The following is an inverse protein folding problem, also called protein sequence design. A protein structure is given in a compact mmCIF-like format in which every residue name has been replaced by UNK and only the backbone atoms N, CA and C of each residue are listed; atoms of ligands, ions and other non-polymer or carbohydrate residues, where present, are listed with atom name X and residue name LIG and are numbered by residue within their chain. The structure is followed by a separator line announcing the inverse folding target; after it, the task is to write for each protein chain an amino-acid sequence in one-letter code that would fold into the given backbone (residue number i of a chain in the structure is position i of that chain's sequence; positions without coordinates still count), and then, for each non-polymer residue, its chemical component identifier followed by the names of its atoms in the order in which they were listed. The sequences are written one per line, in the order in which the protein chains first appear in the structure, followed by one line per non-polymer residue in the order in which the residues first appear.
data_IF_962844650752
#
_entry.id   IF_962844650752
#
_cell.length_a   1.000
_cell.length_b   1.000
_cell.length_c   1.000
_cell.angle_alpha   90.00
_cell.angle_beta   90.00
_cell.angle_gamma   90.00
#
_symmetry.space_group_name_H-M   'P 1'
#
loop_
_entity.id
_entity.type
_entity.pdbx_description
1 polymer ?
#
# COMPACT_ATOMS: atom_id res chain seq x y z
N UNK A 1 -13.11 -28.87 30.72
CA UNK A 1 -12.60 -27.49 31.06
C UNK A 1 -12.45 -26.73 28.92
N UNK A 2 -13.47 -26.47 28.48
CA UNK A 2 -13.50 -26.78 27.31
C UNK A 2 -15.19 -25.79 27.20
N UNK A 3 -15.50 -25.17 27.86
CA UNK A 3 -17.36 -24.85 28.13
C UNK A 3 -17.43 -23.27 27.73
N UNK A 4 -16.35 -22.33 28.11
CA UNK A 4 -16.19 -21.53 28.26
C UNK A 4 -15.85 -20.23 26.81
N UNK A 5 -15.11 -21.11 26.08
CA UNK A 5 -15.09 -20.18 24.40
C UNK A 5 -16.00 -20.07 23.96
N UNK A 6 -17.41 -19.94 24.05
CA UNK A 6 -18.69 -19.03 23.39
C UNK A 6 -19.09 -17.85 23.78
N UNK A 7 -17.93 -17.44 25.34
CA UNK A 7 -18.29 -15.91 25.54
C UNK A 7 -17.29 -14.79 24.86
N UNK A 8 -16.61 -15.24 24.05
CA UNK A 8 -15.78 -14.47 22.99
C UNK A 8 -16.24 -14.29 21.92
N UNK A 9 -17.41 -14.79 21.16
CA UNK A 9 -17.72 -14.13 20.18
C UNK A 9 -18.31 -12.40 20.44
N UNK A 10 -17.41 -11.93 20.24
CA UNK A 10 -17.52 -10.10 20.06
C UNK A 10 -18.66 -10.15 19.26
N UNK A 11 -19.82 -9.32 19.92
CA UNK A 11 -20.91 -9.06 18.81
C UNK A 11 -20.88 -8.09 17.63
N UNK A 12 -20.50 -9.12 16.92
CA UNK A 12 -20.20 -8.69 15.15
C UNK A 12 -21.43 -7.45 14.87
N UNK A 13 -21.33 -6.02 15.21
CA UNK A 13 -22.34 -5.23 14.76
C UNK A 13 -22.36 -5.09 13.41
N UNK A 14 -23.76 -5.94 12.97
CA UNK A 14 -23.96 -6.10 11.71
C UNK A 14 -24.15 -4.60 10.78
N UNK A 15 -24.52 -3.69 11.46
CA UNK A 15 -24.30 -2.01 10.56
C UNK A 15 -22.93 -2.03 10.49
N UNK A 16 -21.89 -2.51 10.90
CA UNK A 16 -20.66 -2.07 10.96
C UNK A 16 -20.29 -2.38 9.48
N UNK A 17 -20.32 -3.64 9.49
CA UNK A 17 -19.91 -4.05 7.83
C UNK A 17 -21.13 -4.18 6.69
N UNK A 18 -22.13 -3.38 6.93
CA UNK A 18 -23.18 -3.00 5.70
C UNK A 18 -23.67 -4.37 5.26
N UNK A 19 -23.64 -5.41 6.22
CA UNK A 19 -23.73 -6.56 5.68
C UNK A 19 -24.85 -6.91 4.74
N UNK A 20 -26.28 -6.47 4.89
CA UNK A 20 -26.96 -6.56 4.17
C UNK A 20 -27.42 -6.25 2.80
N UNK A 21 -26.22 -4.94 2.26
CA UNK A 21 -26.02 -4.36 0.53
C UNK A 21 -25.30 -5.70 0.19
N UNK A 22 -24.22 -5.94 1.05
CA UNK A 22 -22.95 -7.18 0.43
C UNK A 22 -24.07 -8.66 0.32
N UNK A 23 -25.37 -8.91 0.86
CA UNK A 23 -26.16 -10.03 1.11
C UNK A 23 -26.65 -9.89 -0.36
N UNK A 24 -27.15 -8.39 -0.91
CA UNK A 24 -28.07 -8.72 -2.04
C UNK A 24 -26.99 -8.28 -3.22
N UNK A 25 -25.82 -7.76 -3.46
CA UNK A 25 -25.29 -8.06 -4.25
C UNK A 25 -24.71 -9.43 -4.57
N UNK A 26 -24.19 -10.18 -3.67
CA UNK A 26 -23.93 -11.40 -3.87
C UNK A 26 -25.70 -12.10 -4.56
N UNK A 27 -26.32 -11.90 -3.63
CA UNK A 27 -27.93 -12.61 -4.33
C UNK A 27 -28.21 -11.96 -5.82
N UNK A 28 -28.20 -10.98 -6.18
CA UNK A 28 -28.71 -10.31 -7.44
C UNK A 28 -27.34 -10.41 -8.15
N UNK A 29 -26.21 -11.31 -8.04
CA UNK A 29 -25.31 -11.75 -9.43
C UNK A 29 -25.29 -13.51 -9.22
N UNK A 30 -25.88 -13.68 -8.21
CA UNK A 30 -26.39 -15.42 -8.28
C UNK A 30 -24.58 -15.99 -7.95
N UNK A 31 -23.46 -14.89 -7.12
CA UNK A 31 -22.54 -16.11 -7.05
C UNK A 31 -22.56 -16.65 -5.71
N UNK A 32 -21.73 -17.94 -6.30
CA UNK A 32 -21.53 -19.36 -5.36
C UNK A 32 -20.07 -19.15 -4.74
N UNK A 33 -19.23 -19.16 -5.01
CA UNK A 33 -17.91 -19.00 -4.27
C UNK A 33 -17.03 -17.33 -4.58
N UNK A 34 -16.72 -16.43 -3.29
CA UNK A 34 -16.58 -15.49 -2.65
C UNK A 34 -15.45 -15.26 -2.53
N UNK A 35 -14.31 -14.75 -2.75
CA UNK A 35 -13.11 -13.72 -1.40
C UNK A 35 -13.67 -12.75 -0.87
N UNK A 36 -13.11 -12.95 0.40
CA UNK A 36 -13.62 -12.06 1.52
C UNK A 36 -12.19 -11.49 2.07
N UNK A 37 -11.61 -10.09 1.43
CA UNK A 37 -10.57 -9.82 1.97
C UNK A 37 -10.49 -8.84 3.01
N UNK A 38 -10.02 -9.09 4.32
CA UNK A 38 -9.82 -7.74 5.50
C UNK A 38 -8.32 -7.64 5.40
N UNK A 39 -8.13 -5.92 6.21
CA UNK A 39 -7.46 -5.68 6.82
C UNK A 39 -6.65 -6.55 8.11
N UNK A 40 -4.96 -6.58 8.47
CA UNK A 40 -4.74 -7.24 9.10
C UNK A 40 -5.67 -6.74 10.92
N UNK A 41 -5.87 -5.56 10.82
CA UNK A 41 -6.72 -5.17 12.06
C UNK A 41 -7.84 -5.75 12.18
N UNK A 42 -8.92 -6.10 11.48
CA UNK A 42 -10.26 -6.78 11.78
C UNK A 42 -9.86 -8.33 11.47
N UNK A 43 -9.02 -9.19 11.61
CA UNK A 43 -8.64 -10.13 11.90
C UNK A 43 -9.49 -11.02 12.99
N UNK A 44 -9.49 -10.32 14.00
CA UNK A 44 -10.17 -10.69 15.51
C UNK A 44 -11.65 -10.82 14.83
N UNK A 45 -12.32 -10.22 14.13
CA UNK A 45 -13.77 -9.70 13.65
C UNK A 45 -14.07 -10.72 12.65
N UNK A 46 -13.26 -11.45 11.37
CA UNK A 46 -13.16 -12.13 10.26
C UNK A 46 -13.91 -13.25 10.14
N UNK A 47 -13.97 -14.09 11.35
CA UNK A 47 -14.62 -15.58 11.71
C UNK A 47 -16.06 -15.12 11.86
N UNK A 48 -16.64 -14.14 12.69
CA UNK A 48 -17.85 -13.54 13.24
C UNK A 48 -18.05 -13.13 11.56
N UNK A 49 -18.13 -12.22 11.00
CA UNK A 49 -18.39 -11.67 9.67
C UNK A 49 -18.26 -12.65 8.80
N UNK A 50 -17.45 -14.20 7.62
CA UNK A 50 -17.94 -14.95 7.83
C UNK A 50 -19.09 -15.97 8.17
N UNK A 51 -19.07 -16.15 9.36
CA UNK A 51 -20.18 -17.27 9.93
C UNK A 51 -21.38 -16.41 10.10
N UNK A 52 -21.40 -14.92 9.80
CA UNK A 52 -22.83 -14.35 9.56
C UNK A 52 -23.28 -14.51 8.40
N UNK A 53 -22.33 -14.32 7.48
CA UNK A 53 -22.52 -14.59 5.72
C UNK A 53 -22.66 -15.72 5.69
N UNK A 54 -22.14 -16.55 6.08
CA UNK A 54 -22.34 -18.38 5.78
C UNK A 54 -24.08 -18.75 6.47
N UNK A 55 -24.25 -17.79 7.25
CA UNK A 55 -25.62 -18.23 8.06
C UNK A 55 -26.84 -17.79 7.37
N UNK A 56 -26.54 -16.71 6.52
CA UNK A 56 -27.18 -15.84 5.79
C UNK A 56 -27.21 -16.80 4.36
N UNK A 57 -26.42 -16.59 3.94
CA UNK A 57 -25.92 -17.43 1.86
C UNK A 57 -25.27 -18.72 2.35
N UNK A 58 -26.18 -19.93 2.47
CA UNK A 58 -25.44 -21.17 3.09
C UNK A 58 -25.12 -21.84 2.40
N UNK A 59 -25.35 -21.63 0.63
CA UNK A 59 -24.97 -22.37 -0.26
C UNK A 59 -24.13 -21.71 -1.33
N UNK A 60 -23.66 -20.50 -0.35
CA UNK A 60 -22.26 -19.73 -0.98
C UNK A 60 -20.74 -20.21 -0.18
N UNK A 61 -19.95 -20.41 -1.02
CA UNK A 61 -18.43 -20.50 -0.74
C UNK A 61 -17.90 -19.35 -0.33
N UNK A 62 -17.15 -18.89 0.78
CA UNK A 62 -16.46 -17.99 1.23
C UNK A 62 -15.29 -18.27 1.64
N UNK A 63 -13.80 -17.34 1.10
CA UNK A 63 -12.96 -17.77 1.16
C UNK A 63 -12.14 -16.54 1.96
N UNK A 64 -11.82 -16.68 2.84
CA UNK A 64 -11.06 -15.76 3.79
C UNK A 64 -9.42 -15.27 3.23
N UNK A 65 -9.39 -13.71 2.81
CA UNK A 65 -7.92 -13.50 2.49
C UNK A 65 -7.53 -12.18 3.45
N UNK A 66 -6.56 -12.74 4.64
CA UNK A 66 -5.86 -11.50 5.50
C UNK A 66 -4.75 -11.00 4.92
N UNK A 67 -4.92 -9.60 4.09
CA UNK A 67 -3.44 -8.89 3.60
C UNK A 67 -2.92 -7.61 4.35
N UNK A 68 -1.94 -7.37 4.37
CA UNK A 68 -1.45 -5.55 4.79
C UNK A 68 -1.27 -4.75 3.52
N UNK A 69 -1.70 -5.31 2.25
CA UNK A 69 -1.79 -4.83 1.17
C UNK A 69 -2.71 -3.45 1.39
N UNK A 70 -2.41 -2.09 1.12
CA UNK A 70 -3.57 -1.43 0.76
C UNK A 70 -4.71 -1.28 -0.21
N UNK A 71 -3.80 -2.46 -1.04
CA UNK A 71 -5.13 -2.46 -2.73
C UNK A 71 -5.73 -3.63 -2.51
N UNK A 72 -6.15 -4.44 -3.52
CA UNK A 72 -6.68 -6.07 -3.57
C UNK A 72 -5.17 -6.84 -3.56
N UNK A 73 -5.05 -7.99 -2.90
CA UNK A 73 -4.59 -9.26 -2.49
C UNK A 73 -5.10 -10.04 -3.95
N UNK A 74 -5.52 -9.85 -5.51
CA UNK A 74 -5.46 -10.49 -6.31
C UNK A 74 -4.87 -12.10 -6.82
N UNK A 75 -3.09 -11.54 -5.91
CA UNK A 75 -2.64 -13.01 -6.43
C UNK A 75 -2.59 -13.96 -5.40
N UNK A 76 -3.48 -13.65 -3.98
CA UNK A 76 -3.90 -14.63 -3.11
C UNK A 76 -5.66 -14.81 -3.66
N UNK A 77 -5.99 -14.01 -4.33
CA UNK A 77 -7.42 -14.19 -4.82
C UNK A 77 -7.16 -15.73 -5.81
N UNK A 78 -6.20 -14.66 -7.17
CA UNK A 78 -5.66 -15.93 -7.99
C UNK A 78 -5.83 -17.65 -8.08
N UNK A 79 -5.07 -17.67 -6.41
CA UNK A 79 -4.46 -18.85 -5.73
C UNK A 79 -5.90 -20.09 -5.08
N UNK A 80 -6.64 -19.65 -5.08
CA UNK A 80 -7.93 -19.97 -4.42
C UNK A 80 -8.42 -21.10 -5.22
N UNK A 81 -7.33 -21.87 -5.61
CA UNK A 81 -8.41 -23.22 -5.89
C UNK A 81 -8.85 -23.67 -7.37
N UNK A 82 -9.12 -24.55 -8.00
CA UNK A 82 -9.49 -24.69 -9.22
C UNK A 82 -11.08 -24.81 -9.69
N UNK A 83 -11.82 -23.36 -8.66
CA UNK A 83 -12.85 -22.80 -8.85
C UNK A 83 -12.57 -21.35 -9.09
N UNK A 84 -12.47 -20.82 -9.83
CA UNK A 84 -12.47 -19.38 -9.81
C UNK A 84 -13.91 -18.76 -9.07
N UNK A 85 -13.57 -18.10 -8.23
CA UNK A 85 -13.82 -17.03 -7.45
C UNK A 85 -15.25 -15.92 -8.03
N UNK A 86 -16.22 -16.24 -8.19
CA UNK A 86 -17.30 -15.37 -8.61
C UNK A 86 -16.73 -13.47 -8.63
N UNK A 87 -16.42 -13.57 -7.62
CA UNK A 87 -15.76 -11.76 -6.86
C UNK A 87 -15.10 -11.85 -6.25
N UNK A 88 -14.73 -10.66 -5.56
CA UNK A 88 -14.12 -10.23 -4.31
C UNK A 88 -15.10 -9.24 -3.26
N UNK A 89 -14.82 -9.61 -2.27
CA UNK A 89 -15.19 -8.52 -1.10
C UNK A 89 -14.86 -7.97 -0.34
N UNK A 90 -14.17 -6.55 -0.39
CA UNK A 90 -12.96 -5.87 0.05
C UNK A 90 -13.51 -5.13 1.26
N UNK A 91 -13.14 -5.59 2.41
CA UNK A 91 -13.31 -4.47 3.52
C UNK A 91 -12.43 -3.67 4.27
N UNK A 92 -12.93 -2.76 5.17
CA UNK A 92 -12.28 -1.65 5.21
C UNK A 92 -11.16 -0.56 4.33
N UNK A 93 -10.16 -0.38 4.96
CA UNK A 93 -9.26 1.00 4.30
C UNK A 93 -8.72 0.21 2.90
N UNK A 94 -8.90 0.74 1.60
CA UNK A 94 -7.89 0.68 0.35
C UNK A 94 -7.71 2.00 -0.23
N UNK A 95 -6.93 2.15 -0.84
CA UNK A 95 -5.95 2.59 -1.80
C UNK A 95 -6.85 3.28 -3.33
N UNK A 96 -7.91 1.84 -3.58
CA UNK A 96 -8.51 2.32 -4.91
C UNK A 96 -6.94 2.48 -6.27
N UNK A 97 -6.20 1.92 -5.81
CA UNK A 97 -5.24 1.68 -7.32
C UNK A 97 -5.76 1.04 -7.95
N UNK A 98 -5.52 1.45 -9.35
CA UNK A 98 -6.06 0.73 -10.32
C UNK A 98 -5.00 -0.66 -10.13
N UNK A 99 -6.40 -1.53 -11.00
CA UNK A 99 -6.16 -2.73 -10.99
C UNK A 99 -5.64 -3.40 -12.59
N UNK A 100 -4.50 -4.18 -12.97
CA UNK A 100 -4.45 -4.65 -14.04
C UNK A 100 -5.61 -5.11 -15.23
N UNK A 101 -5.45 -4.86 -16.14
CA UNK A 101 -6.47 -4.85 -17.47
C UNK A 101 -6.79 -6.38 -17.42
N UNK A 102 -6.23 -7.32 -17.13
CA UNK A 102 -6.22 -8.50 -17.27
C UNK A 102 -6.96 -9.21 -16.11
N UNK A 103 -7.16 -8.45 -14.99
CA UNK A 103 -8.12 -8.71 -13.89
C UNK A 103 -9.26 -7.66 -13.74
N UNK A 104 -9.78 -6.59 -14.94
CA UNK A 104 -10.61 -5.69 -14.71
C UNK A 104 -11.70 -6.58 -14.46
N UNK A 105 -11.93 -7.86 -14.92
CA UNK A 105 -12.87 -8.39 -15.55
C UNK A 105 -13.85 -8.99 -14.19
N UNK A 106 -12.81 -9.32 -12.94
CA UNK A 106 -13.64 -9.64 -10.97
C UNK A 106 -14.31 -8.65 -10.75
N UNK A 107 -15.37 -9.04 -10.46
CA UNK A 107 -16.51 -8.10 -9.72
C UNK A 107 -15.66 -7.83 -7.82
N UNK A 108 -15.77 -6.82 -8.39
CA UNK A 108 -15.37 -6.43 -6.63
C UNK A 108 -16.11 -5.59 -5.83
N UNK A 109 -16.67 -5.94 -5.03
CA UNK A 109 -17.50 -5.28 -3.89
C UNK A 109 -16.84 -4.36 -2.82
N UNK A 110 -16.97 -2.54 -2.79
CA UNK A 110 -16.20 -2.65 -1.73
C UNK A 110 -17.29 -1.89 -0.63
N UNK A 111 -16.50 -2.34 0.46
CA UNK A 111 -17.17 -1.90 2.13
C UNK A 111 -16.23 -1.36 3.03
N UNK A 112 -16.40 0.13 3.38
CA UNK A 112 -15.33 0.82 3.89
C UNK A 112 -15.62 1.09 5.28
N UNK A 113 -17.21 0.62 5.60
CA UNK A 113 -17.93 0.52 7.03
C UNK A 113 -18.55 2.22 7.14
N UNK A 114 -19.52 2.12 8.00
CA UNK A 114 -20.08 2.91 8.65
C UNK A 114 -20.13 3.71 9.65
N UNK A 115 -19.64 2.67 10.67
CA UNK A 115 -19.61 3.09 11.90
C UNK A 115 -18.47 4.28 12.47
N UNK A 116 -18.93 5.67 12.95
CA UNK A 116 -18.04 6.43 13.82
C UNK A 116 -18.40 6.08 15.15
N UNK A 117 -17.42 6.01 15.81
CA UNK A 117 -17.23 6.14 17.01
C UNK A 117 -17.11 7.69 17.79
N UNK A 118 -18.41 7.58 18.67
CA UNK A 118 -18.80 9.12 19.50
C UNK A 118 -17.12 10.02 19.40
N UNK A 119 -16.05 9.45 20.30
CA UNK A 119 -14.71 9.57 20.71
C UNK A 119 -14.35 10.58 19.61
N UNK A 120 -14.42 9.87 17.96
CA UNK A 120 -13.52 10.31 17.12
C UNK A 120 -14.18 11.03 16.62
N UNK A 121 -15.52 11.45 16.37
CA UNK A 121 -16.75 12.18 15.63
C UNK A 121 -16.47 13.80 16.63
N UNK A 122 -16.52 13.54 18.11
CA UNK A 122 -16.34 14.52 18.81
C UNK A 122 -14.95 15.78 18.67
N UNK A 123 -13.88 14.22 18.83
CA UNK A 123 -12.66 14.89 18.96
C UNK A 123 -12.82 15.72 17.82
N UNK A 124 -12.89 15.24 16.51
CA UNK A 124 -12.55 15.97 15.07
C UNK A 124 -13.68 17.21 14.22
N UNK A 125 -14.52 17.07 15.13
CA UNK A 125 -15.64 18.09 15.15
C UNK A 125 -14.84 19.47 16.24
N UNK A 126 -14.17 19.14 16.97
CA UNK A 126 -13.69 20.36 18.20
C UNK A 126 -12.14 20.83 17.27
N UNK A 127 -11.70 19.82 17.00
CA UNK A 127 -10.67 20.06 15.84
C UNK A 127 -10.39 20.77 14.73
N UNK A 128 -11.97 20.76 14.08
CA UNK A 128 -11.67 21.37 13.16
C UNK A 128 -12.78 22.95 12.91
N UNK A 129 -13.58 23.11 14.21
CA UNK A 129 -13.87 23.95 14.89
C UNK A 129 -12.85 25.28 15.42
N UNK A 130 -12.20 24.65 16.34
CA UNK A 130 -10.46 25.43 16.61
C UNK A 130 -9.88 25.57 15.61
N UNK A 131 -9.40 24.82 14.72
CA UNK A 131 -8.88 25.28 13.42
C UNK A 131 -9.55 26.70 12.68
N UNK A 132 -10.86 26.76 12.65
CA UNK A 132 -11.90 27.30 11.42
C UNK A 132 -11.65 28.93 12.62
N UNK A 133 -11.74 28.86 13.58
CA UNK A 133 -11.35 29.89 14.94
C UNK A 133 -10.42 30.39 14.85
N UNK A 134 -8.81 29.66 14.73
CA UNK A 134 -7.52 30.52 14.90
C UNK A 134 -7.60 30.77 13.27
N UNK A 135 -7.93 30.17 12.03
CA UNK A 135 -7.63 30.61 10.67
C UNK A 135 -8.86 31.74 10.18
N UNK A 136 -8.10 33.05 10.41
CA UNK A 136 -8.92 34.01 9.45
C UNK A 136 -10.74 33.52 9.41
N UNK A 137 -11.69 34.52 10.22
CA UNK A 137 -12.84 34.60 10.23
C UNK A 137 -13.66 34.63 9.56
N UNK A 138 -12.85 35.32 7.93
CA UNK A 138 -13.65 35.07 7.15
C UNK A 138 -15.15 33.78 6.55
N UNK A 139 -16.24 34.53 6.63
CA UNK A 139 -16.87 33.31 6.62
C UNK A 139 -17.46 32.75 5.42
N UNK A 140 -16.75 32.75 3.94
CA UNK A 140 -17.13 32.55 2.82
C UNK A 140 -15.48 31.49 2.42
N UNK A 141 -15.15 31.17 3.31
CA UNK A 141 -13.42 30.63 3.27
C UNK A 141 -14.12 28.88 3.13
N UNK A 142 -14.04 28.54 1.65
CA UNK A 142 -14.49 26.85 1.88
C UNK A 142 -12.73 26.10 2.38
N UNK A 143 -13.80 25.08 2.91
CA UNK A 143 -12.35 23.88 2.85
C UNK A 143 -12.29 22.87 2.15
N UNK A 144 -11.74 22.37 1.59
CA UNK A 144 -11.29 20.95 0.74
C UNK A 144 -11.21 19.24 1.68
N UNK A 145 -11.70 18.81 2.25
CA UNK A 145 -11.34 17.80 3.15
C UNK A 145 -11.23 16.15 1.77
N UNK A 146 -9.99 16.01 2.28
CA UNK A 146 -9.65 14.47 2.06
C UNK A 146 -9.60 13.47 3.09
N UNK A 147 -9.94 12.06 2.83
CA UNK A 147 -9.86 11.31 3.71
C UNK A 147 -9.61 9.71 3.41
N UNK A 148 -9.30 8.93 4.19
CA UNK A 148 -9.12 7.53 4.00
C UNK A 148 -10.31 6.38 4.35
N UNK A 149 -10.79 5.73 3.38
CA UNK A 149 -11.73 5.38 2.82
C UNK A 149 -12.38 4.80 3.86
N UNK A 150 -11.75 4.22 5.03
CA UNK A 150 -13.30 3.96 6.78
C UNK A 150 -13.54 5.21 7.11
N UNK A 151 -13.11 6.21 7.00
CA UNK A 151 -13.60 7.31 7.27
C UNK A 151 -14.53 8.18 6.42
N UNK A 152 -14.92 7.58 5.38
CA UNK A 152 -16.22 8.32 4.79
C UNK A 152 -17.03 8.96 5.53
N UNK A 153 -17.82 7.64 6.34
CA UNK A 153 -19.15 8.46 6.81
C UNK A 153 -18.92 9.05 8.25
N UNK A 154 -17.70 9.35 8.70
CA UNK A 154 -17.20 10.34 9.41
C UNK A 154 -17.55 11.45 8.39
N UNK A 155 -16.38 11.79 7.72
CA UNK A 155 -16.63 13.03 6.64
C UNK A 155 -17.98 13.21 6.13
N UNK A 156 -19.03 12.59 5.60
CA UNK A 156 -19.99 12.28 5.21
C UNK A 156 -21.08 13.36 6.28
N UNK A 157 -20.78 12.54 7.23
CA UNK A 157 -21.21 13.33 8.77
C UNK A 157 -21.13 15.22 8.91
N UNK A 158 -19.67 15.38 8.75
CA UNK A 158 -18.73 16.06 8.71
C UNK A 158 -19.23 17.54 8.02
N UNK A 159 -19.12 16.52 6.55
CA UNK A 159 -19.77 18.10 5.47
C UNK A 159 -21.07 18.43 5.47
N UNK A 160 -22.35 17.03 6.22
CA UNK A 160 -23.66 17.63 6.33
C UNK A 160 -23.94 18.65 8.09
N UNK A 161 -23.01 18.76 8.77
CA UNK A 161 -22.59 19.53 9.96
C UNK A 161 -22.27 20.97 9.32
N UNK A 162 -21.25 20.99 8.61
CA UNK A 162 -20.36 21.61 8.38
C UNK A 162 -20.34 22.29 7.11
N UNK A 163 -21.19 23.17 6.03
CA UNK A 163 -21.63 23.31 5.08
C UNK A 163 -20.06 24.17 4.14
N UNK A 164 -19.55 24.84 4.86
CA UNK A 164 -18.12 25.35 4.51
C UNK A 164 -16.94 24.27 3.84
N UNK A 165 -17.44 23.00 4.60
CA UNK A 165 -16.22 21.81 4.07
C UNK A 165 -16.94 21.16 2.80
N UNK A 166 -16.11 20.76 2.01
CA UNK A 166 -16.11 19.96 0.57
C UNK A 166 -15.07 18.99 0.80
N UNK A 167 -16.25 17.84 0.51
CA UNK A 167 -15.28 16.11 0.43
C UNK A 167 -14.60 16.38 -0.45
N UNK A 168 -13.88 15.70 -1.46
CA UNK A 168 -12.80 15.45 -2.23
C UNK A 168 -13.49 14.64 -2.57
N UNK A 169 -13.56 13.89 -3.77
CA UNK A 169 -13.72 12.38 -4.36
C UNK A 169 -12.67 11.71 -4.90
N UNK A 170 -13.06 10.30 -4.29
CA UNK A 170 -12.29 9.02 -4.59
C UNK A 170 -12.18 8.80 -5.92
N UNK A 171 -11.46 8.39 -6.66
CA UNK A 171 -11.22 7.80 -8.18
C UNK A 171 -11.42 6.04 -8.08
N UNK A 172 -12.58 6.31 -8.92
CA UNK A 172 -12.71 4.42 -9.35
C UNK A 172 -11.89 4.53 -10.63
N UNK A 173 -11.36 3.85 -10.77
CA UNK A 173 -10.04 3.59 -11.92
C UNK A 173 -10.98 2.07 -12.67
N UNK A 174 -12.01 1.45 -12.29
CA UNK A 174 -12.38 0.76 -12.62
C UNK A 174 -13.42 0.10 -13.03
N UNK A 175 -14.24 -0.45 -14.08
CA UNK A 175 -15.62 -0.72 -14.80
C UNK A 175 -16.45 -1.46 -13.48
N UNK A 176 -16.02 -2.58 -12.98
CA UNK A 176 -16.14 -3.52 -12.60
C UNK A 176 -16.17 -3.59 -10.33
N UNK A 177 -15.68 -2.51 -10.18
CA UNK A 177 -16.21 -2.16 -8.72
C UNK A 177 -17.30 -1.59 -8.31
N UNK A 178 -17.82 -2.02 -7.31
CA UNK A 178 -19.28 -2.11 -6.65
C UNK A 178 -19.21 -0.96 -5.49
N UNK A 179 -19.32 -0.75 -5.29
CA UNK A 179 -19.78 0.27 -3.46
C UNK A 179 -21.08 0.52 -2.58
N UNK A 180 -20.91 0.84 -1.63
CA UNK A 180 -22.25 0.65 -1.02
C UNK A 180 -22.97 2.03 -1.51
N UNK A 181 -24.12 2.18 -1.48
CA UNK A 181 -24.77 3.22 -1.86
C UNK A 181 -24.84 4.70 -0.85
N UNK A 182 -24.54 4.49 0.48
CA UNK A 182 -23.71 5.31 1.17
C UNK A 182 -22.88 6.11 0.96
N UNK A 183 -21.70 5.05 0.39
CA UNK A 183 -20.25 5.46 -0.22
C UNK A 183 -20.25 6.32 -1.88
N UNK A 184 -21.28 5.61 -2.55
CA UNK A 184 -21.28 5.82 -4.00
C UNK A 184 -21.20 7.22 -4.35
N UNK A 185 -21.31 8.41 -3.59
CA UNK A 185 -21.56 9.90 -3.64
C UNK A 185 -20.40 10.04 -3.25
N UNK A 186 -19.19 9.88 -2.39
CA UNK A 186 -17.65 9.91 -2.90
C UNK A 186 -16.95 9.52 -3.89
N UNK A 187 -17.41 8.99 -4.64
CA UNK A 187 -16.93 7.67 -5.83
C UNK A 187 -16.86 9.09 -7.08
N UNK A 188 -15.80 8.98 -8.03
CA UNK A 188 -15.93 9.49 -9.10
C UNK A 188 -15.11 8.44 -9.90
N UNK A 189 -16.31 8.07 -10.90
CA UNK A 189 -16.11 7.06 -12.04
C UNK A 189 -14.97 7.42 -12.96
N UNK A 190 -14.07 7.72 -12.89
CA UNK A 190 -12.94 8.27 -14.01
C UNK A 190 -12.08 7.01 -14.39
N UNK A 191 -11.84 5.56 -15.05
CA UNK A 191 -10.59 4.72 -15.48
C UNK A 191 -9.51 5.69 -16.31
N UNK A 192 -9.56 6.80 -16.47
CA UNK A 192 -8.31 7.44 -17.22
C UNK A 192 -7.71 8.84 -16.33
N UNK A 193 -8.30 8.72 -15.86
CA UNK A 193 -7.60 9.85 -14.62
C UNK A 193 -6.32 9.57 -14.20
N UNK A 194 -5.45 10.24 -14.38
CA UNK A 194 -3.86 10.53 -13.88
C UNK A 194 -4.15 11.14 -12.72
N UNK A 195 -4.00 11.04 -11.57
CA UNK A 195 -3.81 12.11 -10.46
C UNK A 195 -2.07 11.88 -9.78
N UNK A 196 -1.36 12.78 -10.18
CA UNK A 196 0.01 12.72 -9.76
C UNK A 196 0.36 13.37 -8.17
N UNK A 197 -0.42 14.02 -7.62
CA UNK A 197 0.13 14.99 -6.28
C UNK A 197 -1.22 15.00 -5.23
N UNK A 198 -2.05 14.18 -5.31
CA UNK A 198 -2.95 14.12 -4.59
C UNK A 198 -3.51 12.24 -3.93
N UNK A 199 -2.63 11.52 -5.02
CA UNK A 199 -2.88 9.92 -4.81
C UNK A 199 -3.92 9.67 -5.55
N UNK A 200 -5.39 8.64 -4.88
CA UNK A 200 -6.77 8.75 -5.12
C UNK A 200 -7.96 9.65 -5.62
N UNK A 201 -7.66 10.88 -4.97
CA UNK A 201 -8.61 12.20 -4.80
C UNK A 201 -8.82 12.71 -6.46
N UNK A 202 -10.00 12.92 -6.38
CA UNK A 202 -9.92 14.10 -8.05
C UNK A 202 -10.22 14.89 -7.35
N UNK A 203 -9.41 16.09 -7.25
CA UNK A 203 -9.36 17.29 -7.07
C UNK A 203 -10.14 18.21 -8.07
N UNK A 204 -11.65 19.22 -7.41
CA UNK A 204 -12.10 20.04 -8.08
C UNK A 204 -11.30 21.15 -9.14
N UNK A 205 -12.11 21.01 -9.87
CA UNK A 205 -11.03 22.03 -11.22
C UNK A 205 -11.03 23.58 -10.73
N UNK A 206 -12.08 24.26 -9.72
CA UNK A 206 -12.18 25.33 -9.16
C UNK A 206 -11.48 25.45 -7.92
N UNK A 207 -10.23 24.71 -7.56
CA UNK A 207 -9.15 24.59 -6.34
C UNK A 207 -8.38 25.28 -6.08
N UNK A 208 -8.60 26.74 -6.76
CA UNK A 208 -8.24 28.03 -6.32
C UNK A 208 -8.95 28.72 -5.15
N UNK A 209 -10.31 28.16 -5.10
CA UNK A 209 -11.23 28.12 -4.27
C UNK A 209 -11.25 27.94 -2.52
N UNK A 210 -9.98 27.06 -2.36
CA UNK A 210 -10.09 26.67 -1.23
C UNK A 210 -8.98 27.09 -0.46
N UNK A 211 -9.73 27.88 0.73
CA UNK A 211 -7.97 28.17 1.47
C UNK A 211 -7.48 27.09 2.41
N UNK A 212 -8.12 26.34 2.40
CA UNK A 212 -7.33 24.98 3.44
C UNK A 212 -7.77 23.63 3.02
N UNK A 213 -6.63 22.61 3.19
CA UNK A 213 -6.74 21.42 2.28
C UNK A 213 -6.95 20.26 3.86
N UNK A 214 -7.80 19.63 4.44
CA UNK A 214 -7.71 18.73 5.12
C UNK A 214 -7.35 17.22 4.48
N UNK A 215 -6.71 16.67 5.67
CA UNK A 215 -6.72 15.20 5.67
C UNK A 215 -7.44 14.33 6.65
N UNK A 216 -8.04 13.66 6.64
CA UNK A 216 -9.10 12.75 7.94
C UNK A 216 -8.43 11.43 7.73
N UNK A 217 -7.33 11.12 8.56
CA UNK A 217 -7.17 9.26 8.70
C UNK A 217 -5.73 9.18 9.53
N UNK A 218 -5.90 7.69 9.57
CA UNK A 218 -4.52 7.33 9.98
C UNK A 218 -3.14 7.57 10.04
N UNK A 219 -3.04 7.44 8.27
CA UNK A 219 -1.94 7.44 7.00
C UNK A 219 -2.44 8.60 6.34
N UNK A 220 -0.90 9.49 5.82
CA UNK A 220 -0.48 9.95 5.04
C UNK A 220 0.30 9.20 4.27
N UNK A 221 -0.06 9.38 2.84
CA UNK A 221 0.54 8.65 1.56
C UNK A 221 1.87 10.09 1.39
N UNK A 222 2.82 9.73 0.79
CA UNK A 222 4.61 10.84 0.64
C UNK A 222 3.79 11.85 0.04
N UNK A 223 2.23 11.85 -1.13
CA UNK A 223 2.46 13.00 -1.97
C UNK A 223 1.83 13.78 -0.87
N UNK A 224 0.78 13.36 -0.45
CA UNK A 224 -0.25 14.44 0.75
C UNK A 224 1.16 14.78 1.88
N UNK A 225 1.80 14.09 2.28
CA UNK A 225 2.95 14.79 3.08
C UNK A 225 3.64 16.19 2.42
N UNK A 226 4.26 15.69 0.85
CA UNK A 226 4.47 16.83 0.34
C UNK A 226 3.70 18.27 0.21
N UNK A 227 2.52 18.08 0.17
CA UNK A 227 1.57 19.10 0.03
C UNK A 227 1.46 20.20 0.94
N UNK A 228 1.67 21.28 0.79
CA UNK A 228 2.12 22.17 1.52
C UNK A 228 1.06 22.84 2.03
N UNK A 229 1.27 23.05 4.05
CA UNK A 229 -0.07 23.51 4.42
C UNK A 229 -1.29 22.88 4.72
N UNK A 230 -1.49 21.43 4.21
CA UNK A 230 -2.31 20.84 5.00
C UNK A 230 -2.43 20.31 6.10
N UNK A 231 -3.67 20.17 6.79
CA UNK A 231 -3.23 19.96 8.00
C UNK A 231 -4.15 18.49 8.14
N UNK A 232 -3.19 17.41 8.92
CA UNK A 232 -3.71 16.27 9.25
C UNK A 232 -4.42 16.37 10.53
N UNK A 233 -5.62 15.39 10.50
CA UNK A 233 -6.13 14.88 11.84
C UNK A 233 -6.58 13.60 11.22
N UNK A 234 -5.76 12.78 12.61
CA UNK A 234 -5.74 11.50 13.01
C UNK A 234 -6.93 11.24 14.15
N UNK A 235 -8.47 10.92 14.18
CA UNK A 235 -9.14 10.63 14.93
C UNK A 235 -8.98 9.21 16.18
N UNK A 236 -8.63 8.22 15.34
CA UNK A 236 -8.10 7.57 16.35
C UNK A 236 -7.48 7.36 17.43
N UNK A 237 -5.36 8.19 16.81
CA UNK A 237 -4.91 8.94 17.84
C UNK A 237 -5.04 10.13 18.62
N UNK A 238 -5.81 10.61 18.04
CA UNK A 238 -6.27 12.82 18.69
C UNK A 238 -5.06 13.22 18.06
N UNK A 239 -4.69 12.99 16.57
CA UNK A 239 -3.35 14.00 16.49
C UNK A 239 -4.32 15.01 15.27
N UNK A 240 -3.46 16.45 15.51
CA UNK A 240 -4.04 17.69 14.53
C UNK A 240 -2.72 18.17 14.13
N UNK A 241 -2.05 18.02 13.02
CA UNK A 241 -0.66 18.28 12.91
C UNK A 241 -0.88 19.38 11.16
N UNK A 242 -0.48 20.70 11.58
CA UNK A 242 -0.22 20.99 9.84
C UNK A 242 0.81 20.74 9.82
N UNK A 243 1.32 20.39 8.51
CA UNK A 243 2.17 19.60 7.95
C UNK A 243 3.38 20.78 7.15
N UNK A 244 4.80 21.01 7.42
CA UNK A 244 5.33 21.82 6.64
C UNK A 244 5.92 21.03 5.33
N UNK A 245 4.95 20.60 4.47
CA UNK A 245 5.22 20.16 3.57
C UNK A 245 7.02 20.03 2.50
N UNK A 246 6.74 21.33 2.62
CA UNK A 246 8.62 21.83 2.12
C UNK A 246 9.78 21.42 2.68
N UNK A 247 9.72 21.12 3.87
CA UNK A 247 10.84 20.82 4.53
C UNK A 247 10.75 19.27 4.10
N UNK A 248 9.82 18.23 4.01
CA UNK A 248 10.31 17.08 4.05
C UNK A 248 10.38 17.03 2.20
N UNK A 249 10.08 18.15 1.32
CA UNK A 249 10.45 17.93 -0.17
C UNK A 249 11.92 18.11 -0.11
N UNK A 250 12.67 19.45 0.58
CA UNK A 250 14.14 19.36 0.80
C UNK A 250 14.77 17.81 1.01
N UNK A 251 14.17 17.49 2.09
CA UNK A 251 15.15 16.20 2.31
C UNK A 251 14.95 15.30 1.43
N UNK A 252 13.76 15.13 0.60
CA UNK A 252 14.13 14.12 -0.44
C UNK A 252 14.51 14.85 -1.38
N UNK A 253 14.61 15.79 -2.39
CA UNK A 253 15.34 16.64 -2.70
C UNK A 253 16.96 16.37 -2.37
N UNK A 254 17.14 16.48 -1.62
CA UNK A 254 18.62 15.82 -1.08
C UNK A 254 18.83 14.37 -0.87
N UNK A 255 18.15 13.54 -0.90
CA UNK A 255 18.53 12.39 -0.81
C UNK A 255 18.44 11.85 -2.83
N UNK A 256 17.92 12.45 -3.25
CA UNK A 256 17.95 12.35 -4.69
C UNK A 256 19.82 13.02 -5.43
N UNK A 257 19.81 14.18 -5.13
CA UNK A 257 20.81 14.73 -5.36
C UNK A 257 22.36 14.17 -5.13
N UNK A 258 22.11 13.58 -3.68
CA UNK A 258 23.73 13.07 -2.82
C UNK A 258 23.51 11.65 -3.75
N UNK A 259 22.69 10.93 -4.34
CA UNK A 259 22.74 9.81 -5.24
C UNK A 259 22.87 10.22 -5.97
N UNK A 260 22.90 11.47 -7.31
CA UNK A 260 23.59 11.48 -8.41
C UNK A 260 24.73 12.12 -8.63
N UNK A 261 25.34 12.23 -7.24
CA UNK A 261 27.11 12.24 -6.90
C UNK A 261 27.92 11.46 -7.02
N UNK A 262 27.15 10.03 -7.21
CA UNK A 262 27.71 8.85 -7.34
C UNK A 262 27.91 8.69 -8.81
N UNK A 263 29.17 7.82 -9.37
CA UNK A 263 29.24 7.40 -10.82
C UNK A 263 28.92 6.12 -11.14
N UNK A 264 28.79 5.47 -10.19
CA UNK A 264 27.91 4.11 -10.27
C UNK A 264 26.81 3.98 -9.23
N UNK A 265 26.10 3.56 -9.04
CA UNK A 265 24.39 3.41 -8.58
C UNK A 265 24.11 1.82 -8.26
N UNK A 266 24.25 0.77 -7.45
CA UNK A 266 23.76 -0.37 -7.14
C UNK A 266 22.05 0.02 -6.85
N UNK A 267 21.12 -0.14 -7.07
CA UNK A 267 19.90 -0.01 -7.18
C UNK A 267 18.87 -1.42 -6.74
N UNK A 268 18.26 -1.21 -5.71
CA UNK A 268 17.23 -2.37 -5.32
C UNK A 268 15.76 -2.28 -5.75
N UNK A 269 15.21 -2.40 -6.89
CA UNK A 269 14.30 -2.35 -7.15
C UNK A 269 13.01 -3.50 -6.55
N UNK A 270 12.16 -2.45 -5.63
CA UNK A 270 11.25 -3.18 -4.55
C UNK A 270 9.79 -3.61 -5.26
N UNK A 271 9.73 -4.96 -6.15
CA UNK A 271 8.58 -5.15 -6.49
C UNK A 271 7.26 -5.26 -5.51
N UNK A 272 6.35 -4.79 -4.37
CA UNK A 272 5.31 -4.71 -3.79
C UNK A 272 4.14 -5.38 -4.71
N UNK A 273 3.45 -5.90 -4.53
CA UNK A 273 2.23 -6.58 -4.96
C UNK A 273 2.30 -6.69 -6.33
N UNK A 274 2.51 -8.06 -7.13
CA UNK A 274 2.90 -8.55 -8.43
C UNK A 274 1.92 -8.62 -8.98
N UNK A 275 1.75 -6.88 -9.61
CA UNK A 275 0.31 -6.75 -10.48
C UNK A 275 0.86 -6.74 -11.80
N UNK A 276 0.37 -7.23 -12.94
CA UNK A 276 0.59 -7.21 -14.15
C UNK A 276 1.44 -5.53 -14.78
N UNK A 277 0.39 -4.36 -13.99
CA UNK A 277 1.05 -3.11 -14.37
C UNK A 277 2.34 -2.87 -14.23
N UNK A 278 3.45 -3.95 -13.33
CA UNK A 278 5.10 -3.96 -12.95
C UNK A 278 5.75 -3.47 -14.80
N UNK A 279 5.18 -4.31 -16.08
CA UNK A 279 5.84 -4.20 -16.93
C UNK A 279 6.14 -3.12 -17.62
N UNK A 280 4.79 -2.53 -17.70
CA UNK A 280 4.97 -0.77 -17.97
C UNK A 280 6.19 0.42 -16.85
N UNK A 281 6.13 -0.45 -15.81
CA UNK A 281 7.57 0.48 -15.19
C UNK A 281 8.87 -0.23 -15.64
N UNK A 282 8.67 -1.80 -16.13
CA UNK A 282 10.17 -2.30 -16.06
C UNK A 282 10.56 -2.02 -17.75
N UNK A 283 9.54 -1.72 -18.78
CA UNK A 283 9.46 -1.10 -20.07
C UNK A 283 10.29 0.45 -20.09
N UNK A 284 9.71 1.22 -19.35
CA UNK A 284 10.25 2.58 -19.20
C UNK A 284 11.46 2.90 -18.46
N UNK A 285 11.77 2.01 -17.29
CA UNK A 285 13.22 1.74 -16.24
C UNK A 285 13.92 1.33 -17.67
N UNK A 286 13.87 0.33 -18.15
CA UNK A 286 14.75 -0.12 -19.35
C UNK A 286 15.42 1.38 -20.50
N UNK A 287 13.83 1.80 -20.71
CA UNK A 287 13.91 3.37 -21.55
C UNK A 287 14.85 4.63 -20.48
N UNK A 288 14.91 4.76 -19.67
CA UNK A 288 15.33 5.83 -18.65
C UNK A 288 16.75 5.24 -18.12
N UNK A 289 16.49 4.17 -17.91
CA UNK A 289 17.86 3.88 -16.77
C UNK A 289 19.59 4.55 -17.55
N UNK A 290 20.32 4.97 -16.96
CA UNK A 290 22.07 5.58 -17.38
C UNK A 290 22.86 3.95 -17.36
N UNK A 291 23.32 4.29 -18.53
CA UNK A 291 24.41 2.66 -18.30
C UNK A 291 25.28 2.62 -17.33
N UNK A 292 25.45 3.31 -16.43
CA UNK A 292 26.67 3.50 -14.80
C UNK A 292 24.91 2.66 -13.64
N UNK A 293 23.70 2.38 -13.87
CA UNK A 293 23.30 2.29 -12.80
C UNK A 293 22.71 0.17 -13.25
N UNK A 294 23.42 -0.17 -11.88
CA UNK A 294 22.76 -1.73 -11.65
C UNK A 294 21.72 -1.69 -11.09
N UNK A 295 20.64 -2.49 -11.72
CA UNK A 295 19.33 -2.64 -11.22
C UNK A 295 19.17 -4.24 -10.81
N UNK A 296 18.81 -4.17 -9.55
CA UNK A 296 18.71 -5.60 -8.86
C UNK A 296 17.11 -5.61 -8.18
N UNK A 297 16.19 -6.58 -9.27
CA UNK A 297 14.91 -6.78 -8.73
C UNK A 297 15.23 -7.80 -8.02
N UNK A 298 13.91 -6.61 -6.65
CA UNK A 298 13.37 -7.75 -5.96
C UNK A 298 12.28 -7.80 -5.59
N UNK A 299 11.88 -9.30 -5.87
CA UNK A 299 10.20 -9.29 -5.55
C UNK A 299 9.92 -9.43 -4.47
N UNK A 300 8.81 -8.77 -4.09
CA UNK A 300 8.33 -8.51 -2.43
C UNK A 300 6.59 -9.52 -2.55
N UNK A 301 6.40 -10.86 -1.73
CA UNK A 301 5.42 -11.35 -1.95
C UNK A 301 5.13 -11.10 -0.09
N UNK A 302 3.20 -10.40 -0.56
CA UNK A 302 2.69 -9.81 0.60
C UNK A 302 3.15 -9.50 1.94
N UNK A 303 4.35 -9.46 2.25
CA UNK A 303 5.10 -8.80 3.70
C UNK A 303 6.37 -8.64 3.06
N UNK A 304 6.85 -6.90 3.27
CA UNK A 304 8.75 -6.92 3.82
C UNK A 304 8.48 -6.51 4.97
N UNK A 305 9.86 -7.58 5.90
CA UNK A 305 10.68 -7.19 7.08
C UNK A 305 11.76 -6.57 6.27
N UNK A 306 12.23 -5.56 7.62
CA UNK A 306 13.32 -4.82 8.01
C UNK A 306 14.77 -5.60 7.49
N UNK A 307 14.87 -6.79 8.31
CA UNK A 307 15.61 -8.42 8.01
C UNK A 307 15.55 -8.93 7.38
N UNK A 308 14.51 -8.69 5.98
CA UNK A 308 14.62 -9.46 4.68
C UNK A 308 15.55 -8.35 3.72
N UNK A 309 14.98 -6.67 3.61
CA UNK A 309 15.91 -6.06 3.20
C UNK A 309 17.13 -5.39 3.67
N UNK A 310 17.87 -6.47 4.94
CA UNK A 310 18.67 -5.91 5.65
C UNK A 310 19.87 -6.49 5.19
N UNK A 311 19.91 -7.61 4.20
CA UNK A 311 20.75 -8.69 3.76
C UNK A 311 21.05 -7.64 2.46
N UNK A 312 20.51 -6.97 2.26
CA UNK A 312 21.32 -6.14 0.73
C UNK A 312 22.02 -4.96 0.70
N UNK A 313 23.01 -4.98 1.44
CA UNK A 313 23.93 -4.52 1.83
C UNK A 313 25.30 -3.86 0.82
N UNK A 314 25.04 -4.28 -0.48
CA UNK A 314 25.44 -3.66 -1.28
C UNK A 314 24.84 -2.94 -2.21
N UNK A 315 23.37 -2.34 -2.17
CA UNK A 315 22.79 -1.40 -2.36
C UNK A 315 23.21 -0.05 -2.09
N UNK A 316 22.94 1.15 -2.55
CA UNK A 316 22.90 2.38 -2.35
C UNK A 316 21.88 3.17 -2.18
N UNK A 317 20.43 2.54 -2.78
CA UNK A 317 19.29 2.78 -2.50
C UNK A 317 18.08 1.55 -2.81
N UNK A 318 16.85 1.65 -2.56
CA UNK A 318 16.23 1.20 -3.02
C UNK A 318 15.13 1.80 -3.68
N UNK A 319 14.10 1.46 -4.65
CA UNK A 319 13.31 2.77 -5.56
C UNK A 319 12.04 1.38 -5.37
N UNK A 320 11.08 2.09 -4.73
CA UNK A 320 9.84 1.58 -4.65
C UNK A 320 9.08 1.07 -6.14
N UNK A 321 8.73 -0.10 -6.33
CA UNK A 321 7.90 0.06 -7.59
C UNK A 321 6.69 -0.98 -7.15
N UNK A 322 5.06 0.15 -7.24
CA UNK A 322 3.77 -0.04 -6.64
C UNK A 322 2.39 0.14 -7.70
N UNK A 323 1.99 -0.71 -8.10
CA UNK A 323 0.75 -0.30 -8.96
C UNK A 323 -0.09 0.94 -8.31
N UNK A 324 -0.04 0.38 -7.12
CA UNK A 324 -0.63 1.70 -5.83
C UNK A 324 0.47 2.72 -5.66
N UNK A 325 0.13 4.39 -5.56
CA UNK A 325 0.65 5.38 -5.31
C UNK A 325 0.83 5.40 -3.96
N UNK A 326 0.50 4.04 -2.94
CA UNK A 326 1.10 4.27 -1.59
C UNK A 326 2.32 4.11 -1.51
N UNK A 327 2.93 5.07 -0.41
CA UNK A 327 4.06 4.80 0.15
C UNK A 327 3.79 4.24 1.22
N UNK A 328 3.09 2.96 1.94
CA UNK A 328 2.71 2.75 3.55
C UNK A 328 4.40 2.01 3.49
N UNK A 329 5.36 1.10 2.49
CA UNK A 329 6.63 0.83 3.05
C UNK A 329 7.76 1.92 2.85
N UNK A 330 7.13 3.15 2.34
CA UNK A 330 8.72 4.04 2.42
C UNK A 330 8.34 4.45 3.96
N UNK A 331 7.23 4.47 4.62
CA UNK A 331 6.68 4.86 6.04
C UNK A 331 7.25 4.03 6.97
N UNK A 332 6.96 2.45 6.71
CA UNK A 332 6.81 1.49 8.05
C UNK A 332 8.60 0.77 8.00
N UNK A 333 9.14 0.97 7.16
CA UNK A 333 10.64 0.41 7.03
C UNK A 333 11.72 0.77 7.30
N UNK A 334 12.31 1.01 8.70
CA UNK A 334 13.23 1.80 9.22
C UNK A 334 14.79 0.82 8.77
N UNK A 335 15.28 1.41 7.26
CA UNK A 335 16.19 0.50 6.78
C UNK A 335 17.09 2.10 6.67
N UNK A 336 18.84 0.99 6.67
CA UNK A 336 20.11 1.94 6.91
C UNK A 336 20.27 2.72 5.41
N UNK A 337 19.25 1.66 4.15
CA UNK A 337 19.42 2.35 2.90
C UNK A 337 17.90 3.36 2.67
N UNK A 338 18.33 4.37 1.84
CA UNK A 338 16.95 5.17 1.20
C UNK A 338 15.66 4.92 0.33
N UNK A 339 15.17 4.66 0.83
CA UNK A 339 13.58 4.23 -0.29
C UNK A 339 13.49 5.66 -1.02
N UNK A 340 13.39 5.50 -2.29
CA UNK A 340 12.83 6.57 -3.07
C UNK A 340 11.61 5.67 -3.94
N UNK A 341 10.86 6.75 -4.44
CA UNK A 341 9.42 6.19 -4.76
C UNK A 341 10.29 6.20 -6.20
N UNK A 342 9.35 5.72 -7.28
CA UNK A 342 9.18 5.76 -8.71
C UNK A 342 9.66 7.07 -9.50
N UNK A 343 9.17 7.97 -9.23
CA UNK A 343 8.73 9.60 -9.73
C UNK A 343 10.32 10.09 -9.47
N UNK A 344 10.93 9.73 -7.97
CA UNK A 344 11.89 10.54 -7.71
C UNK A 344 13.41 9.62 -8.29
N UNK A 345 12.76 8.16 -9.01
CA UNK A 345 13.80 7.40 -9.74
C UNK A 345 14.36 8.24 -11.05
N UNK A 346 12.69 8.45 -11.53
CA UNK A 346 12.86 9.47 -12.89
C UNK A 346 13.60 10.68 -12.96
N UNK A 347 13.30 11.61 -11.44
CA UNK A 347 13.70 12.55 -11.49
C UNK A 347 15.93 12.29 -11.38
N UNK A 348 15.87 11.31 -10.48
CA UNK A 348 17.65 10.93 -10.14
C UNK A 348 18.14 10.28 -12.04
N UNK A 349 16.94 9.71 -13.05
CA UNK A 349 17.69 9.49 -14.37
C UNK A 349 17.20 10.83 -15.13
N UNK A 350 17.44 11.61 -14.94
CA UNK A 350 17.11 13.19 -15.68
C UNK A 350 15.43 13.78 -16.40
N UNK A 351 14.53 12.36 -16.09
CA UNK A 351 13.61 12.75 -16.94
C UNK A 351 12.53 13.79 -16.26
N UNK A 352 12.14 14.38 -17.73
CA UNK A 352 10.87 15.05 -17.26
C UNK A 352 9.45 14.93 -16.47
N UNK A 353 9.69 15.42 -15.43
CA UNK A 353 8.60 14.73 -14.47
C UNK A 353 7.72 15.91 -13.53
N UNK A 354 6.66 16.07 -12.78
CA UNK A 354 6.48 16.91 -12.09
C UNK A 354 6.52 16.61 -10.69
N UNK A 355 7.21 16.88 -9.67
CA UNK A 355 7.24 16.52 -8.12
C UNK A 355 6.99 17.78 -7.25
N UNK A 356 6.69 17.38 -6.10
CA UNK A 356 6.21 18.40 -5.08
C UNK A 356 5.77 19.71 -5.68
N UNK A 357 5.43 19.93 -6.61
CA UNK A 357 4.36 21.34 -7.49
C UNK A 357 5.83 22.05 -8.62
N UNK A 358 6.76 21.05 -8.97
CA UNK A 358 7.56 21.89 -9.65
C UNK A 358 7.91 20.97 -10.52
N UNK A 359 7.88 21.36 -12.07
CA UNK A 359 8.55 20.74 -13.26
C UNK A 359 9.52 20.43 -13.60
N UNK A 360 10.38 19.43 -13.01
CA UNK A 360 11.67 18.89 -13.38
C UNK A 360 12.04 18.43 -14.89
N UNK A 361 12.97 19.27 -15.47
CA UNK A 361 13.87 19.33 -16.62
C UNK A 361 15.14 19.14 -16.32
N UNK A 362 15.81 18.18 -16.91
CA UNK A 362 17.49 18.23 -17.05
C UNK A 362 17.57 17.92 -18.17
N UNK A 363 17.97 17.97 -19.36
CA UNK A 363 17.97 18.06 -20.43
C UNK A 363 19.04 16.74 -20.54
N UNK A 364 18.79 15.77 -21.12
CA UNK A 364 19.06 14.54 -21.06
C UNK A 364 20.36 14.77 -22.58
N UNK A 365 21.80 15.28 -21.48
CA UNK A 365 22.50 14.81 -22.78
C UNK A 365 23.37 13.36 -22.39
N UNK A 366 22.87 13.10 -23.31
CA UNK A 366 23.18 11.44 -23.40
C UNK A 366 24.77 11.37 -23.68
N UNK A 367 25.21 11.09 -22.49
CA UNK A 367 27.08 11.19 -22.52
C UNK A 367 27.14 10.50 -23.79
N UNK A 368 27.05 11.14 -25.22
CA UNK A 368 28.25 10.10 -26.24
C UNK A 368 29.06 10.21 -26.05
N UNK A 369 30.38 10.25 -25.02
CA UNK A 369 31.57 9.93 -25.72
C UNK A 369 31.65 8.51 -26.36
N UNK A 370 32.03 8.77 -27.67
CA UNK A 370 31.87 7.80 -28.54
C UNK A 370 33.02 6.88 -28.62
N UNK A 371 32.82 5.89 -28.16
CA UNK A 371 33.85 4.08 -28.07
C UNK A 371 33.61 3.72 -29.46
N UNK A 372 33.90 3.77 -30.63
CA UNK A 372 34.14 3.06 -32.14
C UNK A 372 34.33 1.81 -31.80
N UNK A 373 34.46 0.75 -32.42
CA UNK A 373 34.43 -0.59 -32.77
C UNK A 373 33.68 -1.53 -31.88
N UNK A 374 32.62 -2.15 -32.32
CA UNK A 374 33.05 -3.46 -32.68
C UNK A 374 31.29 -4.01 -33.35
N UNK A 375 31.18 -3.97 -34.99
CA UNK A 375 30.55 -4.90 -35.52
C UNK A 375 30.60 -6.21 -34.36
N UNK A 376 29.09 -7.08 -34.23
CA UNK A 376 29.46 -8.46 -34.48
C UNK A 376 27.73 -9.13 -34.92
N UNK A 377 27.30 -9.16 -35.83
CA UNK A 377 26.04 -10.00 -35.96
C UNK A 377 24.67 -10.13 -35.49
N UNK A 378 23.65 -9.93 -35.73
CA UNK A 378 22.20 -10.75 -36.15
C UNK A 378 22.66 -12.21 -36.04
N UNK A 379 22.04 -12.72 -35.03
CA UNK A 379 21.38 -13.94 -34.99
C UNK A 379 21.69 -14.28 -33.47
N UNK A 380 20.62 -14.47 -32.36
CA UNK A 380 20.44 -15.09 -31.18
C UNK A 380 19.25 -15.03 -30.72
N UNK A 381 17.84 -15.40 -31.74
CA UNK A 381 16.68 -15.62 -30.77
C UNK A 381 16.60 -16.58 -30.22
N UNK A 382 15.97 -16.75 -28.74
CA UNK A 382 15.24 -18.01 -28.36
C UNK A 382 16.81 -18.78 -27.65
N UNK A 383 17.56 -18.36 -26.56
CA UNK A 383 17.82 -19.46 -25.33
C UNK A 383 16.87 -18.72 -24.15
N UNK A 384 16.59 -19.31 -23.38
CA UNK A 384 16.19 -19.33 -21.73
C UNK A 384 17.21 -19.14 -21.28
N UNK A 385 18.15 -17.77 -20.69
CA UNK A 385 18.78 -17.99 -19.66
C UNK A 385 18.78 -18.43 -18.36
N UNK A 386 19.15 -19.84 -18.33
CA UNK A 386 19.33 -21.17 -17.38
C UNK A 386 20.50 -19.88 -16.55
N UNK A 387 19.50 -19.50 -14.77
CA UNK A 387 19.98 -18.96 -13.79
C UNK A 387 22.01 -19.77 -13.75
N UNK A 388 22.49 -18.83 -14.13
CA UNK A 388 23.99 -19.40 -13.67
C UNK A 388 24.73 -18.66 -13.00
N UNK A 389 24.15 -17.53 -12.58
CA UNK A 389 24.56 -16.29 -11.62
C UNK A 389 24.29 -16.81 -10.13
N UNK A 390 23.05 -17.65 -9.75
CA UNK A 390 22.67 -17.99 -9.04
C UNK A 390 23.37 -19.44 -7.86
N UNK A 391 24.85 -19.83 -8.47
CA UNK A 391 25.52 -20.90 -7.88
C UNK A 391 26.52 -20.36 -6.96
N UNK A 392 27.73 -18.65 -7.14
CA UNK A 392 28.60 -18.70 -6.41
C UNK A 392 28.24 -18.09 -5.11
N UNK A 393 27.39 -17.66 -4.39
CA UNK A 393 27.19 -17.27 -3.00
C UNK A 393 26.11 -17.98 -2.27
N UNK A 394 26.97 -19.42 -2.21
CA UNK A 394 26.10 -20.42 -1.40
C UNK A 394 25.86 -20.24 0.15
N UNK A 395 24.80 -19.83 0.83
CA UNK A 395 23.95 -19.59 2.22
C UNK A 395 25.10 -19.99 3.09
N UNK A 396 26.24 -19.56 4.26
CA UNK A 396 26.61 -20.49 5.06
C UNK A 396 25.78 -20.70 6.17
N UNK A 397 24.51 -21.64 5.90
CA UNK A 397 23.65 -22.29 6.91
C UNK A 397 23.69 -23.38 7.41
N UNK A 398 24.10 -24.11 5.74
CA UNK A 398 23.97 -25.34 5.98
C UNK A 398 25.28 -26.17 4.94
N UNK A 399 26.39 -25.63 5.00
CA UNK A 399 27.22 -26.88 4.42
C UNK A 399 27.75 -28.07 5.39
N UNK A 400 27.20 -28.97 5.11
CA UNK A 400 28.25 -30.38 5.40
C UNK A 400 29.19 -30.50 4.52
N UNK A 401 30.18 -30.12 5.76
CA UNK A 401 31.29 -30.23 5.58
C UNK A 401 32.13 -31.85 5.09
N UNK A 402 32.00 -31.76 3.75
CA UNK A 402 32.43 -33.57 3.58
C UNK A 402 33.91 -34.12 4.08
N UNK A 403 34.84 -33.24 5.10
CA UNK A 403 35.44 -33.64 6.04
C UNK A 403 35.38 -33.76 6.92
N UNK A 404 33.39 -33.87 7.77
CA UNK A 404 33.23 -34.77 9.23
C UNK A 404 33.56 -36.29 9.00
N UNK A 405 34.09 -36.60 10.13
CA UNK A 405 33.91 -37.64 10.45
C UNK A 405 33.00 -37.92 10.81
N UNK A 406 31.96 -39.29 11.14
CA UNK A 406 30.89 -39.19 12.04
C UNK A 406 31.39 -39.01 13.95
N UNK A 407 31.07 -38.22 14.60
CA UNK A 407 31.65 -38.77 15.87
C UNK A 407 30.91 -39.93 16.36
N UNK A 408 31.79 -40.55 16.49
CA UNK A 408 31.81 -41.74 17.23
C UNK A 408 31.36 -41.96 18.59
N UNK A 409 31.19 -41.32 19.47
CA UNK A 409 30.95 -40.86 20.90
C UNK A 409 30.49 -39.91 21.55
N UNK A 410 29.18 -39.83 22.14
CA UNK A 410 28.69 -38.82 22.20
C UNK A 410 29.48 -38.07 24.12
N UNK A 411 30.17 -37.26 23.69
CA UNK A 411 30.75 -36.71 24.79
C UNK A 411 30.32 -36.35 25.78
N UNK A 412 29.94 -37.08 27.28
CA UNK A 412 29.15 -36.68 28.85
C UNK A 412 29.69 -35.17 28.65
N UNK A 413 28.29 -34.59 28.64
CA UNK A 413 28.14 -32.96 29.25
C UNK A 413 28.45 -32.88 30.23
N UNK A 414 29.48 -31.75 30.64
CA UNK A 414 29.81 -31.43 32.12
C UNK A 414 28.43 -31.07 32.79
N UNK A 415 28.73 -31.83 33.98
CA UNK A 415 27.32 -31.47 35.27
C UNK A 415 27.50 -29.88 35.53
N UNK A 416 26.80 -29.06 34.82
CA UNK A 416 26.89 -27.46 35.72
C UNK A 416 25.66 -27.69 36.71
N UNK A 417 25.49 -26.77 37.47
CA UNK A 417 24.60 -26.86 38.81
C UNK A 417 23.97 -26.11 38.26
N UNK A 418 22.78 -26.36 37.27
CA UNK A 418 21.35 -25.61 37.66
C UNK A 418 20.56 -26.42 38.25
N UNK A 419 20.65 -26.28 39.66
CA UNK A 419 19.37 -27.25 40.69
C UNK A 419 18.39 -26.15 41.14
N UNK A 420 17.05 -26.02 40.22
CA UNK A 420 16.12 -25.67 40.93
C UNK A 420 14.81 -25.28 40.11
N UNK A 421 14.06 -26.40 39.67
CA UNK A 421 13.08 -26.89 38.70
C UNK A 421 12.18 -27.97 39.37
N UNK A 422 12.42 -28.66 40.43
CA UNK A 422 11.82 -29.88 40.61
C UNK A 422 10.70 -28.93 40.88
N UNK A 423 9.61 -27.80 41.01
CA UNK A 423 8.27 -27.33 41.45
C UNK A 423 7.54 -26.63 40.20
N UNK A 424 7.46 -27.55 39.37
CA UNK A 424 6.29 -26.97 38.40
C UNK A 424 5.38 -28.14 38.51
N UNK A 425 4.10 -27.54 39.32
CA UNK A 425 3.17 -28.37 39.11
C UNK A 425 2.00 -28.85 37.78
N UNK A 426 2.25 -30.43 37.46
CA UNK A 426 1.31 -30.86 36.62
C UNK A 426 0.06 -30.28 36.25
#
# INVERSE_FOLDING_TARGET
MFKDSHHMITTLNAMEYQLDECIKWIQDNGYESLAVQLDQRSIAKSIGLIMCLQSKLPSVKFSLIVSDSCSFDLLATQHLGDGMVDGLIKFGDTCLAPVSRDIDELPIFMIFGDFVDSSQWQFTVDSIEELKKTTNPDNNDKWLVLFSTNHVELVKRLTNKLSWLEPAKLINFSFNWEFTESHKDFIHKDVNAICPDFGAFRIPNDFDKYSKILFIGSQLNLYLRLVPGLTHIDPEKRIVETRQGQKLLSKRIGLIERLKRKKTLNLGFLITNAFPSIDEYMEKTERIKKKNHKINRILLINSTDECKLGNFANLDAFVLINGCKCTKFIDKLDLHLPILTYKEYEILCGCKTQYGGVEWNQENSIDDEEDETTELSTNEQNQLIESEVLVKDTWYGLTINPAYQPLSFAKHGQSGKASGYSNEPI
#
